data_IF_674825197590
#
_entry.id   IF_674825197590
#
_cell.length_a   1.000
_cell.length_b   1.000
_cell.length_c   1.000
_cell.angle_alpha   90.00
_cell.angle_beta   90.00
_cell.angle_gamma   90.00
#
_symmetry.space_group_name_H-M   'P 1'
#
loop_
_entity.id
_entity.type
_entity.pdbx_description
1 polymer ?
#
# COMPACT_ATOMS: atom_id res chain seq x y z
N UNK A 1 -5.95 -7.68 -31.92
CA UNK A 1 -6.22 -7.38 -30.99
C UNK A 1 -6.33 -7.28 -29.98
N UNK A 2 -5.41 -6.89 -29.50
CA UNK A 2 -6.51 -7.39 -28.34
C UNK A 2 -6.15 -6.09 -27.86
N UNK A 3 -7.96 -5.67 -27.93
CA UNK A 3 -8.09 -5.05 -26.53
C UNK A 3 -7.87 -5.04 -25.35
N UNK A 4 -7.72 -6.16 -24.41
CA UNK A 4 -7.86 -6.64 -23.49
C UNK A 4 -6.46 -6.63 -22.74
N UNK A 5 -5.43 -6.80 -23.63
CA UNK A 5 -4.36 -6.87 -23.54
C UNK A 5 -3.45 -5.18 -23.01
N UNK A 6 -4.12 -4.75 -24.52
CA UNK A 6 -4.09 -2.84 -24.17
C UNK A 6 -4.54 -2.58 -23.28
N UNK A 7 -5.75 -3.03 -22.24
CA UNK A 7 -5.90 -2.26 -21.13
C UNK A 7 -4.97 -2.95 -19.89
N UNK A 8 -4.67 -3.91 -19.94
CA UNK A 8 -4.15 -4.00 -18.76
C UNK A 8 -2.56 -3.09 -19.29
N UNK A 9 -2.31 -3.25 -19.94
CA UNK A 9 -0.93 -2.70 -20.31
C UNK A 9 -0.75 -1.19 -20.29
N UNK A 10 -1.99 -0.21 -20.46
CA UNK A 10 -2.04 0.90 -20.43
C UNK A 10 -1.63 1.75 -19.37
N UNK A 11 -2.04 0.79 -17.58
CA UNK A 11 -1.89 1.71 -16.78
C UNK A 11 -0.35 1.92 -16.30
N UNK A 12 0.04 3.07 -15.65
CA UNK A 12 1.28 3.24 -15.39
C UNK A 12 1.37 2.56 -13.95
N UNK A 13 2.80 1.40 -14.22
CA UNK A 13 2.99 0.84 -12.29
C UNK A 13 3.77 2.11 -11.86
N UNK A 14 3.28 2.33 -10.73
CA UNK A 14 4.00 3.34 -9.64
C UNK A 14 4.38 2.64 -8.77
N UNK A 15 5.68 3.54 -7.91
CA UNK A 15 6.26 3.20 -6.45
C UNK A 15 5.43 4.25 -5.71
N UNK A 16 4.96 3.62 -4.56
CA UNK A 16 4.32 5.06 -3.82
C UNK A 16 5.11 4.72 -2.33
N UNK A 17 5.88 5.25 -1.50
CA UNK A 17 6.32 4.75 -0.07
C UNK A 17 5.58 6.29 0.79
N UNK A 18 5.22 5.66 2.01
CA UNK A 18 4.01 6.38 2.99
C UNK A 18 4.91 6.35 4.22
N UNK A 19 4.78 7.26 5.21
CA UNK A 19 4.73 7.19 6.01
C UNK A 19 3.85 7.55 7.43
N UNK A 20 3.49 6.73 8.31
CA UNK A 20 2.23 7.03 9.15
C UNK A 20 2.91 6.83 10.80
N UNK A 21 1.57 6.64 11.36
CA UNK A 21 1.96 7.08 13.01
C UNK A 21 1.41 6.35 13.27
N UNK A 22 1.02 5.00 14.37
CA UNK A 22 0.01 4.28 15.09
C UNK A 22 -1.05 5.63 15.76
N UNK A 23 -2.18 5.44 15.59
CA UNK A 23 -3.01 6.21 16.52
C UNK A 23 -3.32 5.51 17.90
N UNK A 24 -3.27 4.18 17.85
CA UNK A 24 -2.90 4.00 19.25
C UNK A 24 -2.00 2.62 19.19
N UNK A 25 -1.31 1.97 20.25
CA UNK A 25 -0.56 1.06 20.46
C UNK A 25 -0.90 -0.34 19.86
N UNK A 26 -0.37 -0.87 18.61
CA UNK A 26 0.20 -2.51 18.22
C UNK A 26 0.20 -3.06 19.41
N UNK A 27 -0.25 -4.54 19.06
CA UNK A 27 0.05 -5.80 19.82
C UNK A 27 1.34 -6.60 18.71
N UNK A 28 1.92 -7.22 19.29
CA UNK A 28 2.44 -8.24 17.98
C UNK A 28 1.74 -8.81 17.13
N UNK A 29 1.02 -9.51 18.14
CA UNK A 29 -0.38 -9.93 17.36
C UNK A 29 -0.97 -9.26 16.36
N UNK A 30 -1.78 -8.51 16.82
CA UNK A 30 -2.32 -7.42 16.22
C UNK A 30 -1.32 -7.05 14.67
N UNK A 31 -0.17 -6.59 14.49
CA UNK A 31 0.84 -6.59 13.72
C UNK A 31 1.04 -7.43 12.74
N UNK A 32 1.14 -8.93 12.96
CA UNK A 32 0.69 -10.10 12.32
C UNK A 32 -0.14 -10.29 11.68
N UNK A 33 -1.83 -9.94 12.44
CA UNK A 33 -2.87 -10.05 11.77
C UNK A 33 -3.13 -9.08 10.64
N UNK A 34 -2.71 -7.90 11.43
CA UNK A 34 -2.44 -6.84 9.84
C UNK A 34 -2.09 -7.24 8.43
N UNK A 35 -0.56 -8.00 8.79
CA UNK A 35 0.03 -8.57 7.60
C UNK A 35 -0.51 -9.53 6.60
N UNK A 36 -1.22 -10.37 7.30
CA UNK A 36 -1.77 -11.80 7.04
C UNK A 36 -3.04 -11.21 6.19
N UNK A 37 -3.76 -10.24 6.96
CA UNK A 37 -5.26 -9.96 6.27
C UNK A 37 -4.82 -9.01 4.74
N UNK A 38 -3.79 -8.53 4.95
CA UNK A 38 -3.97 -7.38 3.28
C UNK A 38 -3.34 -7.96 2.77
N UNK A 39 -2.19 -8.66 2.93
CA UNK A 39 -1.64 -9.63 1.77
C UNK A 39 -1.90 -10.42 0.78
N UNK A 40 -3.21 -11.10 0.78
CA UNK A 40 -3.85 -11.57 0.06
C UNK A 40 -4.69 -10.62 -1.18
N UNK A 41 -5.16 -9.49 -0.54
CA UNK A 41 -5.89 -8.42 -0.84
C UNK A 41 -5.35 -8.09 -2.23
N UNK A 42 -3.72 -7.76 -1.44
CA UNK A 42 -2.96 -6.78 -2.69
C UNK A 42 -2.31 -7.83 -3.71
N UNK A 43 -2.31 -9.35 -3.89
CA UNK A 43 -1.89 -9.77 -4.57
C UNK A 43 -2.86 -9.87 -5.63
N UNK A 44 -4.10 -10.08 -5.26
CA UNK A 44 -5.28 -10.02 -5.86
C UNK A 44 -5.35 -8.51 -7.08
N UNK A 45 -4.71 -7.64 -6.10
CA UNK A 45 -5.02 -6.33 -7.00
C UNK A 45 -3.59 -5.99 -8.12
N UNK A 46 -2.77 -7.04 -8.05
CA UNK A 46 -1.44 -7.07 -8.56
C UNK A 46 -0.53 -6.06 -7.97
N UNK A 47 -0.66 -5.54 -6.36
CA UNK A 47 0.43 -5.17 -5.54
C UNK A 47 1.22 -5.81 -5.09
N UNK A 48 2.46 -5.28 -4.96
CA UNK A 48 3.22 -5.93 -4.28
C UNK A 48 3.90 -4.55 -3.14
N UNK A 49 4.51 -4.95 -1.75
CA UNK A 49 5.10 -4.25 -1.02
C UNK A 49 5.73 -4.62 -0.01
N UNK A 50 5.97 -3.33 0.97
CA UNK A 50 7.01 -3.99 2.33
C UNK A 50 6.27 -3.14 3.16
N UNK A 51 5.89 -3.61 4.26
CA UNK A 51 5.16 -2.88 5.46
C UNK A 51 6.67 -2.82 6.83
N UNK A 52 7.12 -1.90 7.32
CA UNK A 52 7.95 -1.61 7.88
C UNK A 52 7.30 -0.82 9.35
N UNK A 53 7.42 -1.78 10.91
CA UNK A 53 7.32 -1.10 11.58
C UNK A 53 8.25 -0.75 12.67
N UNK A 54 8.60 0.37 13.44
CA UNK A 54 9.45 0.35 14.36
C UNK A 54 8.85 1.49 15.25
N UNK A 55 8.72 1.52 16.48
CA UNK A 55 8.61 2.82 17.37
C UNK A 55 7.27 3.38 16.80
N UNK A 56 6.36 2.40 17.11
CA UNK A 56 4.64 3.26 16.64
C UNK A 56 5.06 4.16 15.20
N UNK A 57 5.89 4.16 14.39
CA UNK A 57 6.29 3.98 13.04
C UNK A 57 5.77 3.08 12.05
N UNK A 58 5.20 3.45 11.21
CA UNK A 58 5.12 2.48 10.32
C UNK A 58 5.43 3.40 8.58
N UNK A 59 6.76 2.23 8.35
CA UNK A 59 7.18 2.93 6.59
C UNK A 59 6.46 1.73 5.81
N UNK A 60 5.51 2.10 4.93
CA UNK A 60 5.13 1.22 3.68
C UNK A 60 5.66 1.67 2.19
N UNK A 61 5.82 0.72 1.42
CA UNK A 61 6.00 0.56 0.02
C UNK A 61 5.25 -0.16 -0.71
N UNK A 62 4.48 0.77 -1.83
CA UNK A 62 3.54 -0.08 -2.63
C UNK A 62 3.91 0.18 -4.14
N UNK A 63 3.78 -1.15 -4.45
CA UNK A 63 4.21 -0.90 -6.00
C UNK A 63 3.07 -2.10 -7.39
N UNK A 64 2.45 -1.05 -8.10
CA UNK A 64 1.74 -1.88 -8.85
C UNK A 64 1.19 -0.77 -9.97
N UNK A 65 -0.44 -1.04 -10.34
CA UNK A 65 -1.24 0.00 -10.88
C UNK A 65 -0.95 1.11 -10.29
N UNK A 66 -1.38 2.30 -10.92
CA UNK A 66 -1.70 3.37 -10.25
C UNK A 66 -2.72 3.78 -9.71
N UNK A 67 -3.87 3.50 -10.18
CA UNK A 67 -5.32 3.27 -9.85
C UNK A 67 -5.11 2.82 -8.72
N UNK A 68 -4.88 1.71 -8.39
CA UNK A 68 -4.71 0.22 -7.13
C UNK A 68 -4.04 0.81 -6.37
N UNK A 69 -2.79 1.45 -6.88
CA UNK A 69 -1.80 1.65 -5.53
C UNK A 69 -2.00 2.99 -4.66
N UNK A 70 -2.79 3.86 -5.36
CA UNK A 70 -3.84 5.35 -4.93
C UNK A 70 -5.02 4.58 -3.66
N UNK A 71 -6.21 3.88 -4.33
CA UNK A 71 -6.80 3.50 -4.09
C UNK A 71 -6.48 2.53 -2.30
N UNK A 72 -5.39 1.77 -2.34
CA UNK A 72 -4.85 0.96 -1.37
C UNK A 72 -4.79 2.40 -0.17
N UNK A 73 -3.84 3.62 -0.75
CA UNK A 73 -3.41 4.48 -0.25
C UNK A 73 -4.36 5.05 0.51
N UNK A 74 -5.42 5.36 -0.23
CA UNK A 74 -6.56 6.61 0.49
C UNK A 74 -7.22 5.22 1.54
N UNK A 75 -7.46 4.29 1.42
CA UNK A 75 -7.63 3.30 2.24
C UNK A 75 -6.67 3.20 3.97
N UNK A 76 -5.81 3.40 3.43
CA UNK A 76 -4.65 3.59 4.69
C UNK A 76 -4.74 4.90 5.35
N UNK A 77 -5.14 6.22 4.56
CA UNK A 77 -5.29 7.31 5.07
C UNK A 77 -6.54 7.68 5.83
N UNK A 78 -7.62 6.75 5.54
CA UNK A 78 -9.17 6.65 6.37
C UNK A 78 -9.30 5.87 7.22
N UNK A 79 -8.19 4.67 7.33
CA UNK A 79 -7.93 4.04 8.65
C UNK A 79 -7.42 4.60 9.55
N UNK A 80 -8.50 4.52 10.79
CA UNK A 80 -8.59 5.21 12.41
C UNK A 80 -7.15 4.68 12.99
N UNK A 81 -6.96 3.54 12.50
CA UNK A 81 -5.52 2.98 13.15
C UNK A 81 -4.19 3.82 12.96
N UNK A 82 -4.35 4.43 12.07
CA UNK A 82 -2.71 4.94 11.71
C UNK A 82 -3.37 6.66 11.64
N UNK A 83 -2.54 7.31 11.56
CA UNK A 83 -2.75 9.05 12.24
C UNK A 83 -1.15 9.45 11.16
N UNK A 84 -1.24 11.04 10.79
CA UNK A 84 -0.09 11.90 10.32
C UNK A 84 0.46 11.01 9.10
N UNK A 85 -0.66 10.42 8.71
CA UNK A 85 0.14 9.79 6.70
C UNK A 85 0.49 10.79 5.86
N UNK A 86 1.83 10.41 5.45
CA UNK A 86 2.19 10.97 4.23
C UNK A 86 3.06 10.45 3.30
N UNK A 87 3.01 11.27 1.95
CA UNK A 87 3.65 9.93 0.83
C UNK A 87 5.14 10.76 1.56
N UNK A 88 6.05 10.11 0.87
CA UNK A 88 7.50 10.35 0.66
C UNK A 88 7.91 9.96 -0.56
N UNK A 89 7.71 9.27 -1.23
CA UNK A 89 7.90 9.09 -2.68
C UNK A 89 6.90 8.51 -3.77
N UNK A 90 6.80 8.88 -4.80
CA UNK A 90 5.58 8.57 -5.40
C UNK A 90 6.39 8.70 -7.03
N UNK A 91 6.99 7.86 -7.42
CA UNK A 91 7.54 7.38 -9.15
C UNK A 91 6.90 6.33 -9.45
N UNK A 92 6.76 6.60 -10.54
CA UNK A 92 6.54 5.80 -12.61
C UNK A 92 7.73 5.00 -12.53
N UNK A 93 7.43 3.50 -12.18
CA UNK A 93 8.07 2.06 -12.62
C UNK A 93 8.21 2.08 -14.10
N UNK A 94 9.51 1.55 -14.26
CA UNK A 94 9.81 1.57 -15.51
C UNK A 94 10.22 0.18 -16.11
#
# INVERSE_FOLDING_TARGET
MSVQMDAFTTEQLICLMYVSSEAKSFTDDELIDLLLTKRPRYRSMGITGILLYHEQIFVGVLEGPQSLVQEVYEGICGDCRYKDTSILLLEPIH
#
